data_IF_941826351136
#
_entry.id   IF_941826351136
#
_cell.length_a   1.000
_cell.length_b   1.000
_cell.length_c   1.000
_cell.angle_alpha   90.00
_cell.angle_beta   90.00
_cell.angle_gamma   90.00
#
_symmetry.space_group_name_H-M   'P 1'
#
loop_
_entity.id
_entity.type
_entity.pdbx_description
1 polymer ?
#
# COMPACT_ATOMS: atom_id res chain seq x y z
N UNK A 1 -11.19 -19.83 14.04
CA UNK A 1 -9.33 -19.37 13.45
C UNK A 1 -9.25 -20.56 11.96
N UNK A 2 -9.45 -21.77 11.75
CA UNK A 2 -9.10 -22.49 10.96
C UNK A 2 -10.12 -21.85 8.92
N UNK A 3 -11.32 -21.68 9.21
CA UNK A 3 -12.36 -20.63 8.52
C UNK A 3 -12.09 -19.38 8.38
N UNK A 4 -11.82 -18.71 9.27
CA UNK A 4 -11.16 -16.96 8.77
C UNK A 4 -10.18 -17.03 8.27
N UNK A 5 -9.30 -18.10 7.86
CA UNK A 5 -7.97 -18.14 7.55
C UNK A 5 -8.27 -18.67 5.99
N UNK A 6 -9.29 -19.54 6.07
CA UNK A 6 -9.51 -20.00 4.58
C UNK A 6 -10.47 -18.97 3.55
N UNK A 7 -11.18 -18.33 4.64
CA UNK A 7 -11.79 -17.28 3.90
C UNK A 7 -11.40 -16.18 3.46
N UNK A 8 -10.05 -15.81 4.00
CA UNK A 8 -9.16 -14.40 4.09
C UNK A 8 -8.32 -14.95 2.81
N UNK A 9 -7.54 -16.56 2.76
CA UNK A 9 -6.93 -16.84 1.62
C UNK A 9 -7.85 -17.03 -0.02
N UNK A 10 -9.10 -17.03 0.22
CA UNK A 10 -9.95 -17.18 -1.35
C UNK A 10 -10.62 -15.90 -1.25
N UNK A 11 -10.67 -14.37 -0.60
CA UNK A 11 -10.57 -13.08 -0.74
C UNK A 11 -9.54 -12.93 -1.74
N UNK A 12 -8.41 -13.24 -0.75
CA UNK A 12 -7.06 -12.48 -1.43
C UNK A 12 -6.84 -13.15 -3.17
N UNK A 13 -7.06 -14.12 -3.12
CA UNK A 13 -7.04 -14.64 -4.54
C UNK A 13 -7.79 -14.36 -5.05
N UNK A 14 -9.20 -14.41 -5.03
CA UNK A 14 -10.23 -13.91 -5.59
C UNK A 14 -9.91 -12.37 -6.53
N UNK A 15 -9.51 -11.80 -5.74
CA UNK A 15 -9.41 -10.12 -5.99
C UNK A 15 -7.68 -9.99 -6.99
N UNK A 16 -6.76 -10.73 -6.23
CA UNK A 16 -5.88 -11.20 -7.48
C UNK A 16 -5.79 -11.50 -8.78
N UNK A 17 -7.30 -12.34 -8.83
CA UNK A 17 -7.71 -13.04 -10.35
C UNK A 17 -8.35 -12.03 -10.92
N UNK A 18 -9.11 -10.93 -10.29
CA UNK A 18 -10.24 -9.84 -10.76
C UNK A 18 -9.23 -8.84 -11.15
N UNK A 19 -7.98 -8.44 -10.83
CA UNK A 19 -6.94 -7.54 -11.07
C UNK A 19 -6.35 -8.14 -12.45
N UNK A 20 -6.41 -8.92 -12.83
CA UNK A 20 -5.87 -9.22 -14.02
C UNK A 20 -7.32 -8.33 -15.36
N UNK A 21 -8.28 -8.21 -15.11
CA UNK A 21 -8.98 -7.64 -16.12
C UNK A 21 -8.00 -6.20 -16.62
N UNK A 22 -8.19 -6.09 -18.02
CA UNK A 22 -8.18 -4.92 -18.58
C UNK A 22 -8.40 -3.52 -18.13
N UNK A 23 -6.85 -3.18 -17.97
CA UNK A 23 -6.84 -1.25 -17.73
C UNK A 23 -7.82 -0.50 -18.85
N UNK A 24 -9.11 0.64 -17.57
CA UNK A 24 -9.05 1.63 -18.48
C UNK A 24 -8.84 2.66 -19.04
N UNK A 25 -8.60 3.51 -20.06
CA UNK A 25 -7.94 4.31 -20.67
C UNK A 25 -7.11 5.05 -18.95
N UNK A 26 -8.02 5.64 -18.26
CA UNK A 26 -7.77 6.04 -17.26
C UNK A 26 -6.68 5.43 -16.14
N UNK A 27 -6.79 4.25 -16.27
CA UNK A 27 -6.01 3.36 -15.49
C UNK A 27 -4.77 3.34 -16.19
N UNK A 28 -4.50 3.32 -17.80
CA UNK A 28 -3.20 3.29 -18.66
C UNK A 28 -2.65 4.85 -18.23
N UNK A 29 -3.36 5.71 -18.32
CA UNK A 29 -2.73 6.73 -18.39
C UNK A 29 -2.25 7.18 -16.95
N UNK A 30 -2.25 6.92 -16.25
CA UNK A 30 -2.08 7.05 -14.44
C UNK A 30 -0.96 5.45 -14.59
N UNK A 31 -0.87 4.45 -15.12
CA UNK A 31 0.11 3.64 -15.06
C UNK A 31 1.35 4.70 -15.84
N UNK A 32 1.17 5.26 -17.30
CA UNK A 32 2.41 5.63 -17.35
C UNK A 32 2.99 6.69 -16.42
N UNK A 33 2.01 7.55 -15.96
CA UNK A 33 2.43 8.70 -15.27
C UNK A 33 3.48 8.08 -14.39
N UNK A 34 2.96 7.28 -13.42
CA UNK A 34 4.00 6.05 -12.35
C UNK A 34 5.07 5.42 -13.21
N UNK A 35 5.39 4.73 -14.27
CA UNK A 35 6.43 4.76 -15.11
C UNK A 35 7.16 5.67 -15.08
N UNK A 36 6.76 7.15 -15.97
CA UNK A 36 7.82 8.08 -16.17
C UNK A 36 8.31 8.64 -14.58
N UNK A 37 7.53 8.57 -13.90
CA UNK A 37 8.12 9.57 -12.20
C UNK A 37 9.10 7.74 -12.00
N UNK A 38 9.23 7.09 -12.25
CA UNK A 38 10.54 5.80 -11.77
C UNK A 38 10.95 5.98 -12.80
N UNK A 39 11.03 6.16 -14.09
CA UNK A 39 11.79 6.71 -15.07
C UNK A 39 13.21 7.56 -14.75
N UNK A 40 12.62 8.34 -14.12
CA UNK A 40 13.58 10.16 -13.61
C UNK A 40 14.48 9.23 -12.30
N UNK A 41 15.58 9.27 -13.18
CA UNK A 41 16.44 9.96 -11.79
C UNK A 41 17.01 10.35 -11.29
N UNK A 42 15.51 10.72 -10.30
CA UNK A 42 15.75 11.43 -9.72
C UNK A 42 16.25 10.81 -8.30
N UNK A 43 17.07 11.70 -7.47
CA UNK A 43 17.47 11.23 -6.00
C UNK A 43 16.65 10.35 -5.42
N UNK A 44 17.31 9.25 -4.81
CA UNK A 44 16.23 8.22 -4.28
C UNK A 44 14.87 8.73 -3.33
N UNK A 45 15.36 9.73 -2.48
CA UNK A 45 14.12 10.28 -1.24
C UNK A 45 13.30 11.28 -2.12
N UNK A 46 13.60 11.86 -2.95
CA UNK A 46 12.43 12.25 -4.17
C UNK A 46 11.68 11.27 -4.73
N UNK A 47 12.00 10.29 -5.12
CA UNK A 47 11.14 9.40 -5.76
C UNK A 47 10.50 8.73 -4.91
N UNK A 48 10.75 7.74 -4.04
CA UNK A 48 9.54 7.57 -2.65
C UNK A 48 8.72 8.34 -2.26
N UNK A 49 8.60 9.66 -2.23
CA UNK A 49 7.90 10.75 -1.70
C UNK A 49 6.93 11.16 -3.06
N UNK A 50 7.74 11.29 -4.18
CA UNK A 50 6.55 11.48 -5.09
C UNK A 50 5.56 10.40 -5.40
N UNK A 51 5.92 9.35 -5.61
CA UNK A 51 5.54 8.00 -5.79
C UNK A 51 4.68 7.65 -5.00
N UNK A 52 4.46 7.56 -3.37
CA UNK A 52 3.98 7.63 -2.42
C UNK A 52 2.51 9.05 -2.31
N UNK A 53 2.87 9.99 -2.88
CA UNK A 53 2.01 11.27 -3.21
C UNK A 53 1.05 10.41 -4.20
N UNK A 54 1.52 10.47 -5.28
CA UNK A 54 0.67 9.84 -6.64
C UNK A 54 -0.25 8.47 -6.73
N UNK A 55 0.37 7.98 -5.61
CA UNK A 55 -0.63 6.62 -5.08
C UNK A 55 -1.24 6.88 -4.22
N UNK A 56 -0.93 7.88 -3.30
CA UNK A 56 -2.11 7.63 -2.12
C UNK A 56 -2.95 8.70 -3.01
N UNK A 57 -3.36 9.99 -3.49
CA UNK A 57 -3.92 10.24 -4.18
C UNK A 57 -5.08 9.55 -5.19
N UNK A 58 -4.54 8.46 -5.98
CA UNK A 58 -5.06 7.71 -6.78
C UNK A 58 -6.04 6.35 -5.89
N UNK A 59 -4.99 5.92 -4.82
CA UNK A 59 -5.81 4.82 -3.76
C UNK A 59 -6.88 5.25 -2.94
N UNK A 60 -7.11 6.59 -2.86
CA UNK A 60 -7.50 7.18 -1.45
C UNK A 60 -7.23 6.71 -0.59
N UNK A 61 -6.24 6.34 -0.20
CA UNK A 61 -5.56 5.50 0.86
C UNK A 61 -4.19 6.23 1.33
N UNK A 62 -3.77 6.09 2.80
CA UNK A 62 -2.28 6.94 3.22
C UNK A 62 -1.77 5.58 2.27
N UNK A 63 -0.44 6.19 2.08
CA UNK A 63 0.90 5.40 1.21
C UNK A 63 2.29 5.68 2.19
N UNK A 64 2.31 4.91 2.96
CA UNK A 64 4.16 4.73 3.50
C UNK A 64 5.05 4.14 2.32
N UNK A 65 5.95 4.30 1.77
CA UNK A 65 7.05 4.40 0.88
C UNK A 65 8.10 4.41 1.59
N UNK A 66 9.38 3.86 0.81
CA UNK A 66 10.40 4.12 1.13
C UNK A 66 11.24 2.55 0.76
N UNK A 67 12.59 2.68 1.38
CA UNK A 67 13.47 1.98 1.26
C UNK A 67 13.25 0.32 2.30
N UNK A 68 13.87 0.04 2.74
CA UNK A 68 14.18 -1.57 3.24
C UNK A 68 15.30 -1.07 4.24
N UNK A 69 16.05 -0.12 4.20
CA UNK A 69 17.37 -0.13 4.98
C UNK A 69 16.64 0.29 6.32
N UNK A 70 18.03 -0.24 6.85
CA UNK A 70 17.56 0.69 8.64
C UNK A 70 18.13 1.76 8.84
N UNK A 71 18.42 2.68 8.34
CA UNK A 71 18.63 4.10 8.40
C UNK A 71 18.29 4.89 7.31
N UNK A 72 16.86 4.39 6.47
CA UNK A 72 16.76 5.24 5.68
C UNK A 72 15.13 5.52 6.23
N UNK A 73 14.29 6.80 5.70
CA UNK A 73 13.15 7.41 6.17
C UNK A 73 12.45 6.90 5.19
N UNK A 74 10.85 6.44 5.83
CA UNK A 74 9.94 6.23 5.48
C UNK A 74 8.68 7.67 5.04
N UNK A 75 8.55 7.67 3.92
CA UNK A 75 7.47 8.66 3.46
C UNK A 75 5.93 8.12 3.81
N UNK A 76 5.77 8.94 4.10
CA UNK A 76 3.85 8.96 4.59
C UNK A 76 3.48 10.01 3.45
N UNK A 77 2.18 9.49 3.12
CA UNK A 77 1.54 10.81 1.95
C UNK A 77 -0.14 10.44 2.01
N UNK A 78 -1.08 11.47 1.99
CA UNK A 78 -2.32 10.98 2.09
C UNK A 78 -2.90 10.78 3.26
N UNK A 79 -2.44 10.80 4.11
CA UNK A 79 -3.31 11.13 5.49
C UNK A 79 -4.66 11.75 5.81
N UNK A 80 -4.35 12.93 4.62
CA UNK A 80 -5.53 13.60 4.58
C UNK A 80 -7.12 13.18 3.66
N UNK A 81 -6.08 12.12 2.49
CA UNK A 81 -7.15 11.17 2.11
C UNK A 81 -7.80 10.09 3.11
N UNK A 82 -7.29 9.29 3.59
CA UNK A 82 -8.14 8.95 4.72
C UNK A 82 -8.91 9.88 5.73
N UNK A 83 -8.82 10.38 6.00
CA UNK A 83 -9.39 11.54 7.08
C UNK A 83 -10.64 11.97 6.62
N UNK A 84 -11.09 11.91 5.33
CA UNK A 84 -11.99 12.59 4.49
C UNK A 84 -13.06 11.72 4.19
N UNK A 85 -12.49 10.38 4.69
CA UNK A 85 -13.71 9.47 4.34
C UNK A 85 -14.57 9.30 5.57
N UNK A 86 -15.96 8.52 5.66
CA UNK A 86 -17.15 8.63 6.15
C UNK A 86 -16.49 7.91 7.62
N UNK A 87 -16.19 7.05 7.39
CA UNK A 87 -15.40 5.86 8.74
C UNK A 87 -15.05 6.74 9.59
N UNK A 88 -14.04 8.18 9.28
CA UNK A 88 -13.23 8.79 9.52
C UNK A 88 -14.22 10.31 10.27
N UNK A 89 -15.23 9.75 10.40
CA UNK A 89 -15.92 11.04 10.83
C UNK A 89 -15.74 10.79 12.22
N UNK A 90 -15.96 9.95 12.83
CA UNK A 90 -16.17 9.51 14.61
C UNK A 90 -14.54 9.90 14.77
N UNK A 91 -14.21 10.77 16.24
CA UNK A 91 -13.08 11.15 16.55
C UNK A 91 -12.16 10.14 17.45
N UNK A 92 -12.51 9.34 18.15
CA UNK A 92 -12.16 7.95 18.40
C UNK A 92 -11.66 7.28 17.14
N UNK A 93 -12.31 7.17 16.08
CA UNK A 93 -12.01 6.54 14.52
C UNK A 93 -10.69 7.56 14.18
N UNK A 94 -10.43 8.40 14.47
CA UNK A 94 -9.61 9.27 13.78
C UNK A 94 -8.40 9.56 14.94
N UNK A 95 -8.46 9.23 15.81
CA UNK A 95 -7.25 9.23 16.81
C UNK A 95 -6.78 7.75 16.61
N UNK A 96 -7.67 6.51 16.78
CA UNK A 96 -7.04 5.67 16.46
C UNK A 96 -5.94 5.37 14.82
N UNK A 97 -6.79 5.89 14.23
CA UNK A 97 -5.94 5.82 13.13
C UNK A 97 -4.45 6.90 13.21
N UNK A 98 -4.35 7.93 13.74
CA UNK A 98 -3.68 8.72 13.69
C UNK A 98 -2.47 7.93 15.02
N UNK A 99 -2.32 6.85 16.21
CA UNK A 99 -1.89 6.32 16.30
C UNK A 99 -1.07 4.82 15.73
N UNK A 100 -2.07 4.14 15.10
CA UNK A 100 -1.63 3.06 13.98
C UNK A 100 -0.64 3.60 13.16
N UNK A 101 -0.87 5.20 12.43
CA UNK A 101 -0.02 5.89 11.50
C UNK A 101 1.33 6.18 11.96
N UNK A 102 1.26 6.41 13.16
CA UNK A 102 2.77 6.82 14.16
C UNK A 102 3.48 5.89 14.58
N UNK A 103 2.94 4.79 14.50
CA UNK A 103 3.57 3.09 14.94
C UNK A 103 3.90 2.15 13.86
N UNK A 104 3.47 2.94 12.72
CA UNK A 104 3.57 2.21 11.27
C UNK A 104 5.27 1.45 10.85
N UNK A 105 5.87 2.47 11.28
CA UNK A 105 7.42 2.49 11.00
C UNK A 105 8.11 1.35 11.67
N UNK A 106 7.72 1.33 12.97
CA UNK A 106 7.93 0.09 13.63
C UNK A 106 7.70 -1.29 13.47
N UNK A 107 6.45 -0.97 13.15
CA UNK A 107 5.69 -2.10 12.98
C UNK A 107 6.10 -2.93 11.68
N UNK A 108 6.16 -2.41 10.38
CA UNK A 108 6.72 -2.83 9.10
C UNK A 108 8.17 -3.36 9.12
N UNK A 109 9.14 -3.40 10.09
CA UNK A 109 10.17 -3.84 10.00
C UNK A 109 10.01 -5.48 10.27
N UNK A 110 8.82 -5.75 11.53
CA UNK A 110 8.41 -7.41 11.34
C UNK A 110 7.81 -8.08 9.91
N UNK A 111 7.47 -6.92 9.12
CA UNK A 111 6.98 -7.81 7.76
C UNK A 111 7.86 -8.30 6.97
N UNK A 112 8.25 -7.62 6.80
CA UNK A 112 10.07 -7.79 5.12
C UNK A 112 10.11 -9.10 5.48
N UNK A 113 10.38 -9.96 6.86
CA UNK A 113 10.69 -11.40 6.09
C UNK A 113 9.36 -12.07 6.03
N UNK A 114 8.17 -11.66 5.91
CA UNK A 114 6.86 -12.75 5.21
C UNK A 114 6.86 -12.52 3.96
N UNK A 115 7.16 -11.24 2.99
CA UNK A 115 7.18 -10.55 2.15
C UNK A 115 8.13 -10.83 0.94
N UNK A 116 6.88 -11.50 0.07
CA UNK A 116 7.80 -12.02 -1.33
C UNK A 116 7.65 -10.58 -2.19
N UNK A 117 8.97 -10.57 -3.20
CA UNK A 117 9.45 -9.67 -3.79
C UNK A 117 7.92 -9.68 -4.84
N UNK A 118 7.89 -8.59 -5.71
CA UNK A 118 7.08 -8.17 -6.60
C UNK A 118 5.47 -8.55 -5.95
N UNK A 119 5.04 -9.38 -5.15
CA UNK A 119 3.99 -9.68 -4.61
C UNK A 119 2.97 -9.17 -3.78
N UNK A 120 2.01 -8.34 -3.99
CA UNK A 120 1.20 -7.32 -3.28
C UNK A 120 0.09 -8.42 -2.20
N UNK A 121 0.57 -8.23 -0.60
CA UNK A 121 -0.36 -8.96 -0.03
C UNK A 121 -1.41 -7.81 0.26
N UNK A 122 -2.17 -8.93 0.40
CA UNK A 122 -3.35 -7.94 1.11
C UNK A 122 -3.99 -8.36 2.61
N UNK A 123 -4.16 -7.54 3.60
CA UNK A 123 -4.35 -7.62 5.13
C UNK A 123 -5.79 -7.11 5.34
N UNK A 124 -6.69 -7.70 5.94
CA UNK A 124 -7.77 -7.06 6.17
C UNK A 124 -8.02 -7.47 7.51
N UNK A 125 -8.41 -6.33 8.24
CA UNK A 125 -8.99 -6.40 9.65
C UNK A 125 -7.75 -7.02 10.94
N UNK A 126 -8.40 -7.90 11.12
CA UNK A 126 -7.71 -9.38 11.64
C UNK A 126 -6.66 -9.56 11.67
N UNK A 127 -6.55 -9.42 9.82
CA UNK A 127 -5.05 -10.06 9.45
C UNK A 127 -4.01 -9.23 9.64
N UNK A 128 -4.52 -7.97 9.86
CA UNK A 128 -3.28 -6.84 10.42
C UNK A 128 -2.20 -7.55 11.38
N UNK A 129 -0.79 -7.59 11.58
CA UNK A 129 0.13 -8.02 12.68
C UNK A 129 0.26 -6.73 12.85
N UNK A 130 -0.43 -5.44 13.10
CA UNK A 130 -0.28 -4.00 13.89
C UNK A 130 -1.47 -4.40 14.70
N UNK A 131 -1.15 -4.40 16.23
CA UNK A 131 -1.95 -4.03 16.98
C UNK A 131 -3.21 -2.72 17.01
N UNK A 132 -4.73 -3.33 17.09
CA UNK A 132 -5.60 -2.53 17.05
C UNK A 132 -5.94 -2.18 15.88
N UNK A 133 -5.40 -2.64 14.78
CA UNK A 133 -5.45 -2.82 13.13
C UNK A 133 -6.36 -3.51 12.50
N UNK A 134 -7.94 -3.59 13.19
CA UNK A 134 -8.57 -4.62 13.06
C UNK A 134 -10.11 -4.04 12.44
N UNK A 135 -9.98 -2.61 12.32
CA UNK A 135 -11.09 -1.76 11.46
C UNK A 135 -10.64 -1.34 10.33
N UNK A 136 -9.14 -1.53 10.02
CA UNK A 136 -8.39 -0.69 9.04
C UNK A 136 -8.07 -2.08 7.75
N UNK A 137 -7.23 -1.80 7.03
CA UNK A 137 -7.10 -2.93 6.21
C UNK A 137 -5.28 -2.34 5.03
N UNK A 138 -4.76 -3.10 4.82
CA UNK A 138 -3.55 -2.37 4.55
C UNK A 138 -3.55 -3.44 2.97
N UNK A 139 -2.41 -2.85 1.84
CA UNK A 139 -2.26 -3.23 0.57
C UNK A 139 -0.29 -3.58 0.85
N UNK A 140 0.04 -4.17 1.12
CA UNK A 140 1.80 -4.39 1.35
C UNK A 140 2.69 -4.57 0.24
N UNK A 141 3.52 -4.24 -0.48
CA UNK A 141 4.52 -4.53 -1.54
C UNK A 141 5.54 -4.69 -1.21
N UNK A 142 6.90 -5.47 -1.40
CA UNK A 142 7.91 -5.49 -1.24
C UNK A 142 8.08 -5.24 -3.14
N UNK A 143 9.27 -4.33 -3.69
CA UNK A 143 9.43 -4.76 -4.81
C UNK A 143 10.79 -3.51 -4.78
N UNK A 144 11.85 -4.41 -5.85
CA UNK A 144 12.93 -3.72 -6.03
C UNK A 144 12.88 -2.22 -6.98
N UNK A 145 13.26 -1.32 -6.48
CA UNK A 145 13.26 0.29 -6.94
C UNK A 145 14.33 0.66 -7.40
N UNK A 146 15.04 1.08 -8.63
CA UNK A 146 16.18 1.70 -9.05
C UNK A 146 17.19 1.59 -8.45
N UNK A 147 18.52 0.69 -9.09
CA UNK A 147 19.29 0.33 -8.67
C UNK A 147 19.55 -0.54 -7.89
N UNK A 148 18.37 -1.26 -7.64
CA UNK A 148 18.79 -2.94 -7.44
C UNK A 148 18.76 -2.67 -5.71
N UNK A 149 18.27 -1.72 -5.10
CA UNK A 149 17.73 -1.49 -3.82
C UNK A 149 16.27 -1.74 -3.84
N UNK A 150 15.84 -2.90 -2.42
CA UNK A 150 14.76 -3.30 -2.16
C UNK A 150 13.89 -2.19 -1.53
N UNK A 151 12.44 -1.44 -2.07
CA UNK A 151 11.73 -0.90 -0.90
C UNK A 151 10.46 -1.15 -0.51
N UNK A 152 9.42 -0.59 -0.10
CA UNK A 152 8.34 -1.18 0.95
C UNK A 152 7.15 -0.19 -0.25
N UNK A 153 6.07 -0.64 -0.26
CA UNK A 153 5.04 -0.07 -0.52
C UNK A 153 3.61 -0.45 0.13
N UNK A 154 2.80 0.41 1.21
CA UNK A 154 2.23 -0.17 2.18
C UNK A 154 0.89 1.15 1.39
N UNK A 155 -0.03 0.30 1.30
CA UNK A 155 -1.48 1.27 0.91
C UNK A 155 -2.64 1.16 2.50
N UNK A 156 -2.48 1.94 3.31
CA UNK A 156 -3.34 1.95 4.68
C UNK A 156 -4.78 2.41 4.93
N UNK A 157 -5.53 2.07 4.68
CA UNK A 157 -6.98 2.73 5.10
C UNK A 157 -8.00 1.89 5.90
N UNK A 158 -9.16 2.55 5.47
CA UNK A 158 -10.68 1.83 6.17
C UNK A 158 -10.60 0.57 5.58
N UNK A 159 -11.53 -0.65 5.84
CA UNK A 159 -12.03 -1.98 5.83
C UNK A 159 -12.43 -2.24 4.54
N UNK A 160 -13.27 -0.84 3.93
CA UNK A 160 -13.89 -0.66 2.62
C UNK A 160 -13.28 0.08 1.46
N UNK A 161 -11.41 -0.10 1.53
CA UNK A 161 -10.97 0.56 0.30
C UNK A 161 -11.16 -0.39 -0.81
N UNK A 162 -10.96 0.51 -1.82
CA UNK A 162 -10.84 -0.07 -2.83
C UNK A 162 -9.62 -1.43 -4.06
N UNK A 163 -9.66 -2.78 -3.18
CA UNK A 163 -9.05 -3.26 -2.92
C UNK A 163 -8.26 -3.54 -4.89
N UNK A 164 -9.23 -3.98 -5.55
CA UNK A 164 -9.02 -4.43 -6.89
C UNK A 164 -8.24 -2.97 -8.04
N UNK A 165 -8.84 -2.10 -7.29
CA UNK A 165 -8.13 -0.73 -7.87
C UNK A 165 -6.69 -0.53 -7.44
N UNK A 166 -6.22 -0.78 -6.21
CA UNK A 166 -5.54 -0.91 -5.91
C UNK A 166 -4.19 -1.37 -5.77
N UNK A 167 -4.62 -2.74 -6.28
CA UNK A 167 -3.86 -3.95 -6.81
C UNK A 167 -3.14 -3.62 -8.18
N UNK A 168 -4.43 -2.86 -8.71
CA UNK A 168 -4.39 -2.77 -9.86
C UNK A 168 -3.00 -1.79 -10.21
N UNK A 169 -2.86 -0.61 -9.21
CA UNK A 169 -2.48 0.48 -9.37
C UNK A 169 -0.03 -0.25 -8.95
N UNK A 170 -0.74 -1.08 -7.81
CA UNK A 170 0.83 -1.48 -7.38
C UNK A 170 1.14 -2.38 -8.61
N UNK A 171 0.18 -3.32 -9.12
CA UNK A 171 0.86 -4.06 -10.56
C UNK A 171 1.71 -3.58 -11.64
N UNK A 172 1.14 -2.16 -11.36
CA UNK A 172 1.80 -1.17 -12.94
C UNK A 172 3.00 -0.61 -12.33
N UNK A 173 3.42 -1.35 -11.04
CA UNK A 173 4.96 -0.92 -10.81
C UNK A 173 5.71 -1.87 -11.15
N UNK A 174 5.28 -2.96 -10.64
CA UNK A 174 6.09 -4.25 -11.17
C UNK A 174 6.26 -4.44 -12.46
N UNK A 175 5.29 -4.37 -13.51
CA UNK A 175 5.26 -4.69 -15.37
C UNK A 175 6.58 -4.21 -15.76
N UNK A 176 7.62 -3.90 -15.48
CA UNK A 176 8.61 -2.83 -16.59
C UNK A 176 10.11 -3.69 -16.34
N UNK A 177 9.99 -4.73 -16.52
CA UNK A 177 11.28 -5.55 -16.90
C UNK A 177 10.93 -6.24 -18.41
#
# INVERSE_FOLDING_TARGET
MLLDEIESRTATRELGERSSRRMTAKEETIARVLQQIMRLRAEEHSLFAELGRTLASLSSSTVFSGPISKEKIMFKSGIHEVLSQPELEDISMRKHFGDIVDSMEANLKAFYSILENDKPTVLIGKENPINNAKDFSMIIMKHRIFGGEDGIIVMFGPKRMNYEKNLRLLQTLINEE
#
